data_IF_015541832775
#
_entry.id   IF_015541832775
#
_cell.length_a   1.000
_cell.length_b   1.000
_cell.length_c   1.000
_cell.angle_alpha   90.00
_cell.angle_beta   90.00
_cell.angle_gamma   90.00
#
_symmetry.space_group_name_H-M   'P 1'
#
loop_
_entity.id
_entity.type
_entity.pdbx_description
1 polymer ?
#
# COMPACT_ATOMS: atom_id res chain seq x y z
N UNK A 1 -30.64 -13.46 7.03
CA UNK A 1 -29.09 -14.04 7.36
C UNK A 1 -28.55 -12.48 7.57
N UNK A 2 -27.55 -12.58 8.64
CA UNK A 2 -27.14 -11.55 8.61
C UNK A 2 -26.00 -11.27 7.23
N UNK A 3 -26.44 -9.60 6.75
CA UNK A 3 -25.15 -8.79 6.05
C UNK A 3 -24.18 -9.55 5.91
N UNK A 4 -23.45 -10.59 4.90
CA UNK A 4 -22.37 -10.86 4.63
C UNK A 4 -21.45 -9.49 3.98
N UNK A 5 -21.19 -8.95 5.05
CA UNK A 5 -19.30 -7.99 4.23
C UNK A 5 -18.51 -8.57 3.68
N UNK A 6 -17.79 -8.21 2.67
CA UNK A 6 -16.77 -8.85 2.48
C UNK A 6 -15.64 -7.72 2.15
N UNK A 7 -14.75 -8.17 2.75
CA UNK A 7 -13.45 -7.20 2.90
C UNK A 7 -12.38 -8.05 2.11
N UNK A 8 -11.64 -6.75 0.71
CA UNK A 8 -10.34 -6.92 0.74
C UNK A 8 -9.44 -6.64 0.99
N UNK A 9 -8.34 -7.38 0.73
CA UNK A 9 -7.09 -6.65 1.09
C UNK A 9 -6.20 -6.73 -0.10
N UNK A 10 -4.63 -6.33 0.43
CA UNK A 10 -3.32 -6.25 -0.72
C UNK A 10 -2.28 -6.12 0.25
N UNK A 11 -1.43 -6.96 0.13
CA UNK A 11 -0.21 -6.85 0.96
C UNK A 11 0.87 -5.63 0.01
N UNK A 12 1.62 -4.71 0.70
CA UNK A 12 2.59 -3.87 0.25
C UNK A 12 3.93 -4.23 0.88
N UNK A 13 4.66 -5.02 -0.40
CA UNK A 13 5.65 -5.40 -0.15
C UNK A 13 6.69 -4.46 -0.81
N UNK A 14 8.36 -4.20 0.14
CA UNK A 14 9.38 -3.62 -0.39
C UNK A 14 9.90 -5.11 -0.96
N UNK A 15 10.48 -4.43 -2.10
CA UNK A 15 11.88 -5.36 -2.93
C UNK A 15 12.71 -4.81 -3.44
N UNK A 16 13.48 -4.96 -2.29
CA UNK A 16 14.98 -3.79 -2.72
C UNK A 16 16.22 -3.83 -3.84
N UNK A 17 15.68 -5.61 -4.48
CA UNK A 17 16.49 -5.95 -5.30
C UNK A 17 15.43 -6.67 -6.11
N UNK A 18 15.39 -6.65 -7.46
CA UNK A 18 14.59 -7.53 -8.07
C UNK A 18 14.99 -8.79 -8.15
N UNK A 19 16.50 -8.99 -8.94
CA UNK A 19 17.24 -9.87 -9.22
C UNK A 19 17.20 -11.04 -8.14
N UNK A 20 17.24 -10.67 -7.26
CA UNK A 20 17.52 -11.42 -5.73
C UNK A 20 16.19 -12.55 -5.12
N UNK A 21 15.08 -11.74 -5.91
CA UNK A 21 13.92 -11.94 -5.81
C UNK A 21 13.18 -11.87 -4.04
N UNK A 22 14.36 -11.27 -3.51
CA UNK A 22 13.33 -11.00 -2.16
C UNK A 22 13.06 -9.56 -1.99
N UNK A 23 11.98 -10.06 -0.69
CA UNK A 23 10.95 -8.96 -0.55
C UNK A 23 10.70 -9.38 0.67
N UNK A 24 10.04 -8.14 1.38
CA UNK A 24 9.43 -8.21 2.72
C UNK A 24 7.75 -7.31 2.68
N UNK A 25 7.08 -7.95 3.42
CA UNK A 25 5.74 -7.29 3.65
C UNK A 25 6.01 -6.07 4.40
N UNK A 26 5.73 -5.05 4.03
CA UNK A 26 5.58 -3.42 4.64
C UNK A 26 4.39 -3.23 5.37
N UNK A 27 3.19 -3.75 5.05
CA UNK A 27 1.93 -3.30 5.16
C UNK A 27 0.75 -3.71 4.59
N UNK A 28 -0.30 -3.38 4.58
CA UNK A 28 -1.48 -3.90 4.13
C UNK A 28 -2.78 -3.09 3.81
N UNK A 29 -3.27 -3.00 3.03
CA UNK A 29 -4.39 -2.22 2.63
C UNK A 29 -5.65 -3.23 2.81
N UNK A 30 -6.59 -2.32 3.37
CA UNK A 30 -7.92 -3.14 3.64
C UNK A 30 -9.14 -2.40 3.13
N UNK A 31 -9.88 -2.78 2.22
CA UNK A 31 -11.06 -2.63 2.08
C UNK A 31 -12.31 -3.02 1.77
N UNK A 32 -13.58 -2.37 2.19
CA UNK A 32 -15.29 -3.32 2.38
C UNK A 32 -15.73 -2.19 1.64
N UNK A 33 -16.19 -2.17 -0.05
CA UNK A 33 -16.96 -1.42 -0.77
C UNK A 33 -18.38 -1.66 0.06
N UNK A 34 -19.09 -1.94 0.44
CA UNK A 34 -20.57 -2.06 1.11
C UNK A 34 -20.19 -0.76 2.50
N UNK A 35 -19.01 -1.07 3.02
CA UNK A 35 -19.01 0.21 3.85
C UNK A 35 -18.49 1.25 3.95
N UNK A 36 -18.20 1.92 2.56
CA UNK A 36 -17.17 2.63 2.03
C UNK A 36 -16.08 2.95 2.92
N UNK A 37 -15.62 1.46 3.34
CA UNK A 37 -14.08 1.71 4.41
C UNK A 37 -12.85 1.61 3.59
N UNK A 38 -11.52 1.65 3.26
CA UNK A 38 -10.81 2.09 3.19
C UNK A 38 -9.68 2.35 4.22
N UNK A 39 -8.59 1.21 4.44
CA UNK A 39 -7.32 1.31 5.63
C UNK A 39 -5.87 1.06 5.02
N UNK A 40 -4.90 1.58 5.26
CA UNK A 40 -3.61 1.34 5.12
C UNK A 40 -3.37 1.00 6.71
N UNK A 41 -2.35 0.16 6.94
CA UNK A 41 -1.28 0.34 7.92
C UNK A 41 -0.23 -0.65 6.97
N UNK A 42 0.63 0.40 7.41
CA UNK A 42 2.56 -0.31 7.06
C UNK A 42 3.40 0.12 8.53
N UNK A 43 4.29 -0.47 8.47
CA UNK A 43 5.32 -0.73 9.50
C UNK A 43 6.72 -1.09 8.83
N UNK A 44 7.58 0.15 9.04
CA UNK A 44 9.16 -0.34 8.65
C UNK A 44 10.34 -0.86 9.32
N UNK A 45 10.41 -2.17 9.06
CA UNK A 45 11.31 -2.66 10.59
C UNK A 45 13.05 -2.59 9.84
N UNK A 46 12.92 -1.10 10.68
CA UNK A 46 14.75 -0.35 10.18
C UNK A 46 15.56 -1.57 9.78
N UNK A 47 15.85 -2.07 11.25
CA UNK A 47 17.02 -3.07 11.36
C UNK A 47 17.44 -3.83 10.65
N UNK A 48 16.06 -5.10 10.35
CA UNK A 48 15.71 -6.00 9.00
C UNK A 48 16.16 -5.66 7.78
N UNK A 49 15.41 -4.39 7.67
CA UNK A 49 15.53 -3.67 5.89
C UNK A 49 16.69 -3.71 6.12
N UNK A 50 17.50 -2.65 7.11
CA UNK A 50 18.93 -2.27 6.79
C UNK A 50 20.02 -3.61 6.66
N UNK A 51 19.84 -4.17 7.31
CA UNK A 51 20.42 -5.74 7.31
C UNK A 51 20.78 -6.37 5.71
N UNK A 52 19.69 -6.43 5.15
CA UNK A 52 19.47 -7.32 4.21
C UNK A 52 19.70 -6.17 2.69
N UNK A 53 19.21 -5.09 2.86
CA UNK A 53 19.55 -3.67 1.90
C UNK A 53 19.93 -2.36 2.61
N UNK A 54 21.56 -2.66 3.10
CA UNK A 54 22.36 -0.99 3.66
C UNK A 54 21.84 -0.06 2.54
N UNK A 55 21.72 -0.49 1.20
CA UNK A 55 21.84 0.43 0.28
C UNK A 55 20.74 1.69 0.54
N UNK A 56 19.46 1.33 0.77
CA UNK A 56 17.98 1.29 0.58
C UNK A 56 17.81 2.95 1.27
N UNK A 57 17.69 3.77 0.97
CA UNK A 57 17.13 5.24 1.52
C UNK A 57 15.21 4.44 2.17
N UNK A 58 15.18 4.59 3.69
CA UNK A 58 14.43 4.28 4.38
C UNK A 58 13.66 5.47 4.35
N UNK A 59 13.87 6.60 4.43
CA UNK A 59 13.24 8.19 4.49
C UNK A 59 12.33 8.13 3.01
N UNK A 60 12.99 8.33 2.04
CA UNK A 60 11.75 8.12 1.09
C UNK A 60 11.06 7.34 1.28
N UNK A 61 11.29 5.66 1.10
CA UNK A 61 10.42 4.70 1.33
C UNK A 61 8.73 5.37 2.62
N UNK A 62 9.25 6.09 3.63
CA UNK A 62 8.10 6.20 4.73
C UNK A 62 7.57 7.21 4.07
N UNK A 63 8.29 8.98 3.33
CA UNK A 63 7.50 9.48 2.72
C UNK A 63 6.66 9.08 1.89
N UNK A 64 6.97 7.57 0.81
CA UNK A 64 5.84 7.05 0.27
C UNK A 64 4.76 6.77 0.99
N UNK A 65 4.81 5.48 1.64
CA UNK A 65 4.01 4.89 2.63
C UNK A 65 3.18 6.09 3.45
N UNK A 66 3.23 7.02 3.95
CA UNK A 66 2.66 8.74 4.09
C UNK A 66 2.00 8.99 3.09
N UNK A 67 2.14 9.03 1.64
CA UNK A 67 1.54 9.41 0.87
C UNK A 67 0.41 8.12 0.50
N UNK A 68 0.35 7.34 0.81
CA UNK A 68 -0.59 6.47 0.89
C UNK A 68 -1.68 6.69 1.83
N UNK A 69 -1.00 7.51 2.85
CA UNK A 69 -2.11 7.39 4.28
C UNK A 69 -2.85 8.61 3.61
N UNK A 70 -2.59 9.60 3.44
CA UNK A 70 -3.09 10.88 2.80
C UNK A 70 -4.14 10.75 1.88
N UNK A 71 -3.99 9.65 0.97
CA UNK A 71 -4.73 9.65 -0.49
C UNK A 71 -5.85 9.04 0.15
N UNK A 72 -5.62 7.94 1.16
CA UNK A 72 -7.13 7.42 2.46
C UNK A 72 -8.00 8.15 2.74
N UNK A 73 -7.01 8.96 3.41
CA UNK A 73 -7.47 9.71 3.96
C UNK A 73 -8.35 10.64 3.80
N UNK A 74 -8.35 11.04 2.27
CA UNK A 74 -9.27 12.29 1.85
C UNK A 74 -8.39 13.51 1.70
N UNK A 75 -7.04 13.67 2.02
CA UNK A 75 -6.50 15.29 2.16
C UNK A 75 -6.58 15.52 0.80
N UNK A 76 -6.90 16.98 1.02
CA UNK A 76 -7.68 17.77 -0.33
C UNK A 76 -6.09 18.57 -0.88
N UNK A 77 -5.06 18.02 -0.62
CA UNK A 77 -3.34 18.11 -1.17
C UNK A 77 -2.98 17.24 -1.79
N UNK A 78 -4.00 16.08 -2.04
CA UNK A 78 -3.81 14.96 -3.24
C UNK A 78 -3.82 15.54 -4.51
N UNK A 79 -2.55 16.37 -4.84
CA UNK A 79 -2.44 16.93 -6.10
C UNK A 79 -2.91 15.88 -7.44
N UNK A 80 -3.37 16.69 -8.53
CA UNK A 80 -4.15 15.29 -9.57
C UNK A 80 -3.91 14.55 -10.11
N UNK A 81 -3.21 13.45 -8.90
CA UNK A 81 -3.63 11.98 -8.88
C UNK A 81 -4.28 11.90 -7.42
N UNK A 82 -5.07 13.09 -7.27
CA UNK A 82 -6.42 13.10 -6.15
C UNK A 82 -7.57 12.26 -7.12
N UNK A 83 -7.56 11.67 -8.21
CA UNK A 83 -8.51 10.88 -8.40
C UNK A 83 -8.52 8.98 -8.21
N UNK A 84 -9.40 8.69 -7.61
CA UNK A 84 -9.12 7.64 -6.96
C UNK A 84 -8.60 6.50 -8.18
N UNK A 85 -7.73 6.00 -7.70
CA UNK A 85 -6.99 4.56 -7.94
C UNK A 85 -8.45 4.07 -8.82
N UNK A 86 -8.59 4.07 -10.42
CA UNK A 86 -9.23 3.44 -11.10
C UNK A 86 -8.56 1.87 -11.64
N UNK A 87 -8.80 1.25 -10.89
CA UNK A 87 -8.69 -0.84 -11.53
C UNK A 87 -9.49 -0.90 -12.82
N UNK A 88 -8.84 -0.25 -13.99
CA UNK A 88 -9.21 -0.77 -15.14
C UNK A 88 -9.33 -1.86 -15.41
N UNK A 89 -10.29 -2.89 -15.10
CA UNK A 89 -10.17 -4.28 -15.60
C UNK A 89 -10.07 -4.53 -16.59
N UNK A 90 -8.82 -4.97 -17.17
CA UNK A 90 -8.24 -5.67 -18.37
C UNK A 90 -9.41 -6.06 -19.46
N UNK A 91 -10.06 -5.90 -20.30
CA UNK A 91 -10.73 -6.60 -21.20
C UNK A 91 -9.88 -7.26 -21.60
N UNK A 92 -9.97 -8.86 -21.76
CA UNK A 92 -10.06 -10.09 -22.20
C UNK A 92 -10.29 -9.97 -23.49
N UNK A 93 -8.97 -10.25 -24.35
CA UNK A 93 -9.22 -10.61 -25.73
C UNK A 93 -9.04 -12.44 -25.68
#
# INVERSE_FOLDING_TARGET
>A
MPDKLIYEYAIIRLVPKVEREEFMNIGILMMCKSKRYTRIRHELQYQKIKSMAPWLDLTCIEEQLSSFDKIIEGAPDSGTIGHPFRFTKGSGG
#
